data_IF_316502857145
#
_entry.id   IF_316502857145
#
_cell.length_a   1.000
_cell.length_b   1.000
_cell.length_c   1.000
_cell.angle_alpha   90.00
_cell.angle_beta   90.00
_cell.angle_gamma   90.00
#
_symmetry.space_group_name_H-M   'P 1'
#
loop_
_entity.id
_entity.type
_entity.pdbx_description
1 polymer ?
#
# COMPACT_ATOMS: atom_id res chain seq x y z
N UNK A 1 -9.33 25.06 5.76
CA UNK A 1 -7.64 25.19 4.96
C UNK A 1 -7.28 23.93 4.54
N UNK A 2 -7.06 23.82 3.30
CA UNK A 2 -6.28 22.90 2.52
C UNK A 2 -4.77 22.79 2.89
N UNK A 3 -4.28 21.63 3.17
CA UNK A 3 -2.85 21.21 3.16
C UNK A 3 -2.75 20.77 1.87
N UNK A 4 -1.44 20.86 1.18
CA UNK A 4 -0.71 20.72 0.18
C UNK A 4 0.28 20.08 0.71
N UNK A 5 0.35 18.52 -0.14
CA UNK A 5 1.10 17.47 0.58
C UNK A 5 2.18 17.19 -1.13
N UNK A 6 3.09 17.05 -1.18
CA UNK A 6 4.23 17.03 -2.23
C UNK A 6 4.45 15.60 -2.12
N UNK A 7 4.46 14.62 -3.14
CA UNK A 7 4.82 13.36 -3.44
C UNK A 7 5.10 12.70 -4.65
N UNK A 8 6.00 12.13 -4.81
CA UNK A 8 6.81 11.49 -6.14
C UNK A 8 5.40 10.81 -6.56
N UNK A 9 4.89 9.90 -5.52
CA UNK A 9 3.77 8.42 -6.27
C UNK A 9 2.27 9.17 -4.90
N UNK A 10 1.31 9.21 -5.17
CA UNK A 10 0.63 8.94 -4.88
C UNK A 10 -0.45 7.54 -4.94
N UNK A 11 -0.82 6.73 -4.24
CA UNK A 11 -1.30 5.39 -4.45
C UNK A 11 -2.88 5.74 -3.62
N UNK A 12 -3.71 5.27 -4.25
CA UNK A 12 -5.34 5.01 -3.96
C UNK A 12 -5.44 3.81 -3.88
N UNK A 13 -6.23 3.55 -2.81
CA UNK A 13 -6.46 2.71 -2.31
C UNK A 13 -5.76 1.67 -1.46
N UNK A 14 -5.66 1.45 -0.04
CA UNK A 14 -4.90 0.40 0.94
C UNK A 14 -5.40 -0.57 1.09
N UNK A 15 -5.88 -1.58 -0.21
CA UNK A 15 -5.89 -3.11 -0.03
C UNK A 15 -4.41 -3.45 -0.09
N UNK A 16 -4.31 -5.08 -0.29
CA UNK A 16 -2.88 -5.62 -0.27
C UNK A 16 -2.24 -5.10 -1.86
N UNK A 17 -2.89 -4.94 -3.01
CA UNK A 17 -1.76 -4.77 -4.11
C UNK A 17 -1.63 -2.76 -3.56
N UNK A 18 -2.56 -2.07 -3.48
CA UNK A 18 -1.59 -0.69 -2.89
C UNK A 18 -1.04 -0.73 -1.77
N UNK A 19 -0.92 -1.07 -0.69
CA UNK A 19 0.01 -1.62 0.24
C UNK A 19 1.26 -2.35 -0.27
N UNK A 20 1.16 -3.72 -1.06
CA UNK A 20 2.42 -3.90 -1.75
C UNK A 20 3.10 -3.12 -2.96
N UNK A 21 2.73 -2.61 -3.24
CA UNK A 21 3.09 -1.41 -3.98
C UNK A 21 3.63 -0.39 -3.95
N UNK A 22 3.47 0.05 -2.52
CA UNK A 22 3.94 1.40 -1.64
C UNK A 22 5.20 0.77 -0.81
N UNK A 23 4.88 -0.38 -0.56
CA UNK A 23 6.24 -1.40 0.03
C UNK A 23 7.05 -1.12 -0.74
N UNK A 24 6.97 -2.31 -2.12
CA UNK A 24 8.14 -2.66 -2.87
C UNK A 24 8.94 -1.10 -3.07
N UNK A 25 8.07 -0.15 -3.71
CA UNK A 25 8.63 1.27 -3.81
C UNK A 25 9.74 2.12 -2.94
N UNK A 26 9.15 1.64 -1.33
CA UNK A 26 9.74 2.56 -0.35
C UNK A 26 11.10 1.39 0.24
N UNK A 27 10.88 0.04 -0.23
CA UNK A 27 11.73 -0.61 0.05
C UNK A 27 13.28 -0.66 -1.31
N UNK A 28 12.69 -0.33 -2.82
CA UNK A 28 13.55 -0.48 -3.77
C UNK A 28 13.96 0.92 -4.24
N UNK A 29 13.69 2.13 -3.83
CA UNK A 29 13.63 3.72 -4.10
C UNK A 29 13.89 4.46 -2.94
N UNK A 30 14.45 5.46 -3.37
CA UNK A 30 14.50 6.96 -2.27
C UNK A 30 12.96 7.40 -3.12
N UNK A 31 12.05 6.94 -3.51
CA UNK A 31 10.60 7.71 -3.50
C UNK A 31 9.59 8.06 -2.74
N UNK A 32 9.22 9.37 -1.83
CA UNK A 32 8.00 9.82 -1.55
C UNK A 32 6.84 8.97 -2.14
N UNK A 33 5.63 8.65 -1.12
CA UNK A 33 4.92 8.05 -1.26
C UNK A 33 3.51 8.24 -0.61
N UNK A 34 2.69 8.52 -0.97
CA UNK A 34 1.54 8.61 -0.30
C UNK A 34 0.56 7.70 -0.18
N UNK A 35 -0.30 6.80 0.41
CA UNK A 35 -1.16 5.78 0.50
C UNK A 35 -2.02 6.62 0.63
N UNK A 36 -3.52 6.47 0.31
CA UNK A 36 -4.80 7.27 0.84
C UNK A 36 -5.50 5.66 0.42
N UNK A 37 -6.21 5.64 1.91
CA UNK A 37 -7.54 4.34 1.66
C UNK A 37 -8.78 5.15 2.40
N UNK A 38 -10.09 4.73 1.81
CA UNK A 38 -10.99 5.22 2.31
C UNK A 38 -12.26 4.39 3.10
N UNK A 39 -11.44 3.13 3.25
CA UNK A 39 -11.81 1.86 4.25
C UNK A 39 -11.83 3.01 5.16
N UNK A 40 -12.73 2.00 6.31
CA UNK A 40 -12.79 2.61 7.62
C UNK A 40 -12.23 1.27 8.51
N UNK A 41 -12.01 0.57 7.58
CA UNK A 41 -11.25 -1.09 8.16
C UNK A 41 -12.11 -2.02 8.82
N UNK A 42 -13.27 -1.41 9.02
CA UNK A 42 -14.47 -2.39 9.77
C UNK A 42 -14.97 -3.23 8.83
N UNK A 43 -15.31 -3.28 7.63
CA UNK A 43 -15.64 -4.42 6.85
C UNK A 43 -14.10 -5.72 6.67
N UNK A 44 -15.48 -6.81 7.55
CA UNK A 44 -14.53 -8.48 7.46
C UNK A 44 -14.33 -8.55 5.59
N UNK A 45 -12.92 -8.71 5.29
CA UNK A 45 -12.21 -9.00 4.01
C UNK A 45 -12.30 -10.32 3.36
N UNK A 46 -12.50 -10.75 2.34
CA UNK A 46 -12.85 -12.24 2.03
C UNK A 46 -10.95 -12.51 1.85
N UNK A 47 -10.61 -13.39 2.74
CA UNK A 47 -9.42 -13.80 2.45
C UNK A 47 -8.61 -14.05 0.88
N UNK A 48 -7.80 -13.64 0.20
CA UNK A 48 -7.17 -14.59 -0.78
C UNK A 48 -5.93 -15.68 -0.29
N UNK A 49 -6.32 -16.46 -1.11
CA UNK A 49 -5.22 -17.74 -1.70
C UNK A 49 -3.99 -16.81 -1.84
N UNK A 50 -2.63 -17.52 -1.31
CA UNK A 50 -1.92 -16.68 -1.44
C UNK A 50 -0.16 -17.40 -1.56
N UNK A 51 0.51 -17.37 -2.48
CA UNK A 51 1.92 -18.52 -2.58
C UNK A 51 2.60 -18.80 -1.06
N UNK A 52 2.93 -19.52 -0.43
CA UNK A 52 4.12 -19.38 0.37
C UNK A 52 5.48 -19.14 0.61
N UNK A 53 5.77 -18.70 -0.53
CA UNK A 53 6.61 -17.69 -0.89
C UNK A 53 6.56 -16.25 -0.30
N UNK A 54 5.38 -15.96 0.26
CA UNK A 54 5.05 -14.66 0.53
C UNK A 54 5.93 -14.64 1.83
N UNK A 55 5.66 -15.56 2.52
CA UNK A 55 6.05 -15.40 3.81
C UNK A 55 7.76 -16.49 4.46
N UNK A 56 8.38 -16.51 3.32
CA UNK A 56 9.66 -16.86 3.06
C UNK A 56 10.17 -16.34 2.28
N UNK A 57 10.33 -15.15 2.27
CA UNK A 57 11.17 -14.28 1.00
C UNK A 57 12.32 -15.18 0.50
N UNK A 58 12.79 -15.63 1.01
CA UNK A 58 14.58 -16.25 0.81
C UNK A 58 14.56 -17.65 0.94
#
# INVERSE_FOLDING_TARGET
MSEIYNTDVLIIGGGPSGTSAALSLLDQTSLTVILTDHTAFDTSRIGEHVDASLFNPF
#
